data_IF_212914042314
#
_entry.id   IF_212914042314
#
_cell.length_a   1.000
_cell.length_b   1.000
_cell.length_c   1.000
_cell.angle_alpha   90.00
_cell.angle_beta   90.00
_cell.angle_gamma   90.00
#
_symmetry.space_group_name_H-M   'P 1'
#
loop_
_entity.id
_entity.type
_entity.pdbx_description
1 polymer ?
#
# COMPACT_ATOMS: atom_id res chain seq x y z
N UNK A 1 -13.54 -31.52 -6.14
CA UNK A 1 -13.26 -30.66 -5.10
C UNK A 1 -11.38 -30.80 -5.58
N UNK A 2 -10.96 -29.91 -6.12
CA UNK A 2 -9.45 -29.96 -6.57
C UNK A 2 -8.59 -28.90 -5.11
N UNK A 3 -7.55 -29.74 -4.47
CA UNK A 3 -6.94 -29.50 -3.28
C UNK A 3 -6.19 -28.52 -3.82
N UNK A 4 -5.91 -27.22 -3.57
CA UNK A 4 -5.18 -25.93 -3.79
C UNK A 4 -4.07 -26.16 -3.19
N UNK A 5 -2.99 -27.51 -3.23
CA UNK A 5 -1.82 -27.26 -2.55
C UNK A 5 -0.63 -26.82 -3.43
N UNK A 6 -0.41 -25.40 -2.58
CA UNK A 6 0.60 -24.95 -2.96
C UNK A 6 1.97 -25.55 -2.81
N UNK A 7 3.33 -25.11 -3.37
CA UNK A 7 4.46 -25.55 -3.21
C UNK A 7 4.59 -24.17 -2.27
N UNK A 8 5.52 -24.64 -0.65
CA UNK A 8 6.21 -23.64 -0.36
C UNK A 8 6.48 -22.40 -0.79
N UNK A 9 6.50 -21.38 -1.34
CA UNK A 9 7.47 -19.93 -1.62
C UNK A 9 7.84 -19.14 -0.07
N UNK A 10 9.08 -19.35 -0.14
CA UNK A 10 10.30 -18.88 -1.18
C UNK A 10 10.67 -20.53 -1.52
N UNK A 11 10.96 -20.77 -2.45
CA UNK A 11 11.81 -21.95 -3.73
C UNK A 11 13.35 -22.25 -2.82
N UNK A 12 13.53 -23.33 -2.02
CA UNK A 12 14.86 -23.25 -1.50
C UNK A 12 16.32 -22.82 -2.38
N UNK A 13 17.06 -22.88 -1.72
CA UNK A 13 18.59 -21.93 -2.54
C UNK A 13 18.94 -23.49 -3.54
N UNK A 14 19.69 -23.73 -4.65
CA UNK A 14 20.05 -24.66 -5.45
C UNK A 14 19.13 -25.41 -5.68
N UNK A 15 17.64 -25.79 -6.00
CA UNK A 15 16.66 -26.16 -6.77
C UNK A 15 16.87 -25.90 -7.88
N UNK A 16 16.51 -26.62 -9.01
CA UNK A 16 16.27 -26.26 -10.25
C UNK A 16 14.77 -26.40 -10.69
N UNK A 17 14.35 -25.91 -11.80
CA UNK A 17 13.08 -25.76 -12.29
C UNK A 17 12.51 -27.37 -12.15
N UNK A 18 13.01 -28.06 -12.18
CA UNK A 18 12.71 -29.73 -12.48
C UNK A 18 12.38 -30.14 -11.07
N UNK A 19 13.44 -30.02 -10.08
CA UNK A 19 13.68 -30.43 -9.02
C UNK A 19 12.13 -29.58 -8.00
N UNK A 20 11.85 -28.51 -8.47
CA UNK A 20 10.81 -27.84 -7.90
C UNK A 20 9.45 -28.29 -8.01
N UNK A 21 9.28 -28.62 -9.86
CA UNK A 21 7.99 -29.00 -9.88
C UNK A 21 7.98 -30.87 -9.25
N UNK A 22 8.82 -31.35 -9.11
CA UNK A 22 8.70 -32.54 -8.68
C UNK A 22 7.62 -32.95 -7.78
N UNK A 23 7.50 -31.88 -6.68
CA UNK A 23 6.80 -32.13 -5.84
C UNK A 23 4.81 -31.23 -6.25
N UNK A 24 4.79 -30.96 -7.42
CA UNK A 24 3.49 -31.31 -7.53
C UNK A 24 2.71 -32.55 -7.78
N UNK A 25 1.30 -32.06 -7.58
CA UNK A 25 0.46 -33.87 -7.46
C UNK A 25 -0.37 -33.43 -8.39
N UNK A 26 -1.17 -34.76 -9.19
CA UNK A 26 -2.09 -34.37 -10.20
C UNK A 26 -3.84 -33.67 -9.08
N UNK A 27 -3.59 -32.83 -10.35
CA UNK A 27 -4.80 -31.62 -9.63
C UNK A 27 -4.49 -30.65 -8.75
N UNK A 28 -3.17 -30.54 -8.36
CA UNK A 28 -2.48 -29.11 -8.20
C UNK A 28 -2.58 -27.95 -9.00
N UNK A 29 -2.64 -27.21 -8.51
CA UNK A 29 -2.23 -25.59 -9.25
C UNK A 29 -0.58 -25.11 -9.62
N UNK A 30 -0.32 -25.17 -10.44
CA UNK A 30 0.92 -24.74 -10.92
C UNK A 30 1.33 -23.25 -10.48
N UNK A 31 2.14 -22.60 -9.55
CA UNK A 31 2.72 -21.21 -9.39
C UNK A 31 3.85 -21.52 -10.93
N UNK A 32 3.37 -21.14 -12.30
CA UNK A 32 4.13 -20.29 -13.37
C UNK A 32 5.45 -19.56 -12.78
N UNK A 33 5.19 -18.90 -12.13
CA UNK A 33 5.75 -17.82 -11.43
C UNK A 33 7.08 -18.30 -10.76
N UNK A 34 6.87 -19.12 -9.90
CA UNK A 34 7.85 -19.96 -9.53
C UNK A 34 8.42 -21.26 -9.75
N UNK A 35 8.17 -21.47 -11.21
CA UNK A 35 8.59 -22.29 -11.79
C UNK A 35 9.62 -21.51 -12.96
N UNK A 36 9.66 -19.88 -12.86
CA UNK A 36 10.66 -18.86 -13.70
C UNK A 36 11.31 -18.66 -12.97
N UNK A 37 11.19 -18.47 -11.33
CA UNK A 37 12.04 -18.29 -10.03
C UNK A 37 12.97 -19.40 -10.12
N UNK A 38 12.62 -20.90 -10.11
CA UNK A 38 13.19 -21.78 -9.89
C UNK A 38 14.54 -21.99 -11.18
N UNK A 39 13.76 -21.82 -12.26
CA UNK A 39 14.93 -21.82 -13.35
C UNK A 39 15.97 -20.92 -13.42
N UNK A 40 15.82 -19.77 -13.00
CA UNK A 40 16.71 -18.75 -12.71
C UNK A 40 17.62 -18.97 -11.33
N UNK A 41 17.45 -19.58 -10.63
CA UNK A 41 17.75 -19.62 -8.94
C UNK A 41 19.51 -20.41 -9.03
N UNK A 42 20.15 -20.80 -10.14
CA UNK A 42 21.75 -21.59 -10.57
C UNK A 42 22.11 -20.37 -10.88
N UNK A 43 21.48 -18.62 -11.11
CA UNK A 43 22.41 -18.18 -11.63
C UNK A 43 22.38 -16.77 -10.78
N UNK A 44 23.15 -16.78 -9.36
CA UNK A 44 23.07 -15.43 -8.04
C UNK A 44 22.97 -14.61 -9.08
N UNK A 45 23.91 -14.15 -9.73
CA UNK A 45 24.42 -12.31 -10.03
C UNK A 45 22.64 -11.77 -10.58
N UNK A 46 21.69 -12.82 -11.33
CA UNK A 46 20.41 -12.40 -12.00
C UNK A 46 19.67 -12.73 -10.68
N UNK A 47 18.87 -13.17 -9.76
CA UNK A 47 19.23 -12.79 -8.39
C UNK A 47 19.01 -12.22 -7.16
N UNK A 48 20.50 -11.43 -7.70
CA UNK A 48 20.47 -10.27 -6.74
C UNK A 48 19.42 -8.85 -6.72
N UNK A 49 18.75 -9.06 -8.03
CA UNK A 49 17.84 -8.34 -8.65
C UNK A 49 16.37 -8.67 -8.20
N UNK A 50 16.36 -9.88 -7.88
CA UNK A 50 14.73 -10.28 -7.82
C UNK A 50 14.69 -11.10 -6.23
N UNK A 51 13.55 -11.19 -5.56
CA UNK A 51 13.07 -11.44 -4.35
C UNK A 51 12.73 -12.96 -4.55
N UNK A 52 13.26 -13.54 -3.94
CA UNK A 52 12.31 -15.18 -3.79
C UNK A 52 11.10 -15.05 -4.03
N UNK A 53 10.32 -14.44 -4.29
CA UNK A 53 9.18 -14.02 -4.44
C UNK A 53 9.01 -13.97 -6.03
N UNK A 54 9.87 -13.57 -6.46
CA UNK A 54 9.89 -13.25 -8.32
C UNK A 54 9.62 -11.67 -8.76
N UNK A 55 9.55 -10.99 -7.02
CA UNK A 55 9.02 -9.53 -7.15
C UNK A 55 10.73 -8.70 -7.33
N UNK A 56 11.02 -7.45 -8.42
CA UNK A 56 12.33 -6.70 -8.26
C UNK A 56 12.25 -6.55 -6.31
N UNK A 57 13.74 -6.41 -6.35
CA UNK A 57 14.24 -5.84 -5.61
C UNK A 57 14.70 -4.66 -6.15
N UNK A 58 13.61 -3.84 -6.60
CA UNK A 58 13.49 -2.24 -6.27
C UNK A 58 14.40 -2.26 -4.71
N UNK A 59 15.97 -2.79 -4.38
CA UNK A 59 16.59 -2.06 -3.40
C UNK A 59 15.91 -0.70 -3.40
N UNK A 60 15.50 -0.35 -2.28
CA UNK A 60 14.63 1.18 -2.18
C UNK A 60 15.95 1.43 -1.34
N UNK A 61 16.93 1.71 -2.42
CA UNK A 61 17.64 3.04 -1.79
C UNK A 61 17.38 4.07 -1.52
N UNK A 62 17.01 4.11 0.19
CA UNK A 62 16.78 4.93 0.55
C UNK A 62 17.63 6.37 0.36
N UNK A 63 16.81 6.70 -0.44
CA UNK A 63 18.05 8.37 -0.97
C UNK A 63 17.89 8.89 0.05
N UNK A 64 18.77 9.16 1.12
CA UNK A 64 18.80 10.10 1.94
C UNK A 64 18.04 11.36 1.69
N UNK A 65 17.38 11.61 2.23
CA UNK A 65 16.16 12.58 1.66
C UNK A 65 17.09 13.70 1.97
N UNK A 66 17.41 14.47 0.89
CA UNK A 66 18.44 16.04 1.19
C UNK A 66 17.76 16.34 2.32
N UNK A 67 19.09 16.80 3.39
CA UNK A 67 18.57 17.19 4.57
C UNK A 67 18.02 18.58 4.41
N UNK A 68 17.71 19.23 3.25
CA UNK A 68 16.62 20.72 3.00
C UNK A 68 15.48 20.22 2.92
N UNK A 69 15.09 18.62 3.00
CA UNK A 69 13.59 18.61 3.14
C UNK A 69 13.19 18.25 4.06
N UNK A 70 13.52 17.88 5.35
CA UNK A 70 13.72 18.07 6.38
C UNK A 70 12.85 18.97 7.25
N UNK A 71 13.07 20.52 7.25
CA UNK A 71 12.05 21.03 7.44
C UNK A 71 10.55 20.96 7.21
N UNK A 72 10.35 20.68 5.73
CA UNK A 72 8.91 20.24 4.98
C UNK A 72 8.63 19.25 5.40
N UNK A 73 9.16 18.10 6.05
CA UNK A 73 8.43 17.15 6.68
C UNK A 73 8.30 17.48 8.21
N UNK A 74 8.87 18.27 9.14
CA UNK A 74 8.47 18.77 10.15
C UNK A 74 7.18 19.48 10.14
N UNK A 75 7.21 20.62 8.76
CA UNK A 75 5.37 21.08 8.59
C UNK A 75 5.08 20.34 8.40
N UNK A 76 5.17 19.19 7.50
CA UNK A 76 4.46 18.31 7.04
C UNK A 76 3.51 17.35 7.82
N UNK A 77 4.56 17.11 8.89
CA UNK A 77 4.30 16.30 10.10
C UNK A 77 3.42 16.72 11.34
N UNK A 78 3.24 18.52 11.52
CA UNK A 78 2.61 19.33 12.07
C UNK A 78 1.36 19.00 11.92
N UNK A 79 1.31 19.72 10.37
CA UNK A 79 -0.19 19.82 9.38
C UNK A 79 -0.75 18.56 9.87
N UNK A 80 -0.26 17.33 9.48
CA UNK A 80 -0.82 15.76 9.54
C UNK A 80 -1.32 15.51 10.94
N UNK A 81 -0.82 16.65 11.74
CA UNK A 81 -1.03 15.64 12.95
C UNK A 81 -1.96 17.39 14.06
N UNK A 82 -2.27 17.89 12.75
CA UNK A 82 -3.19 19.05 13.41
C UNK A 82 -4.59 19.10 13.99
N UNK A 83 -4.98 17.68 13.81
CA UNK A 83 -6.36 17.15 14.67
C UNK A 83 -6.40 17.29 15.77
N UNK A 84 -5.18 16.08 15.80
CA UNK A 84 -4.91 16.17 17.78
C UNK A 84 -4.35 17.04 18.16
N UNK A 85 -3.34 17.76 17.50
CA UNK A 85 -3.34 19.36 18.68
C UNK A 85 -4.53 20.02 18.97
N UNK A 86 -5.19 20.14 17.45
CA UNK A 86 -6.85 20.69 18.22
C UNK A 86 -7.61 20.07 18.85
N UNK A 87 -7.78 19.12 18.92
CA UNK A 87 -8.20 17.95 20.06
C UNK A 87 -7.69 18.42 21.41
N UNK A 88 -6.05 18.38 21.54
CA UNK A 88 -5.59 18.63 22.97
C UNK A 88 -5.54 20.04 23.35
N UNK A 89 -5.45 21.03 22.40
CA UNK A 89 -6.07 22.41 22.77
C UNK A 89 -7.27 22.66 23.75
N UNK A 90 -8.35 22.30 23.27
CA UNK A 90 -9.26 22.32 23.62
C UNK A 90 -9.91 21.50 25.23
N UNK A 91 -8.92 20.08 25.17
CA UNK A 91 -9.40 18.88 26.31
C UNK A 91 -8.17 19.12 27.05
N UNK A 92 -6.91 19.25 26.82
CA UNK A 92 -5.48 19.08 27.68
C UNK A 92 -5.68 20.41 29.26
N UNK A 93 -5.93 19.67 30.35
CA UNK A 93 -4.98 20.45 31.26
C UNK A 93 -3.79 20.29 30.88
N UNK A 94 -3.31 21.32 30.66
CA UNK A 94 -1.38 21.15 30.32
C UNK A 94 -0.81 20.43 31.45
N UNK A 95 0.26 19.90 31.02
CA UNK A 95 1.35 19.29 32.17
C UNK A 95 1.49 20.27 33.12
N UNK A 96 1.11 21.25 33.32
CA UNK A 96 1.69 22.53 34.29
C UNK A 96 -0.05 22.79 34.61
N UNK A 97 -0.22 22.12 35.71
CA UNK A 97 -1.36 22.75 37.28
C UNK A 97 -2.93 22.86 36.93
N UNK A 98 -3.43 21.69 37.57
CA UNK A 98 -5.25 21.92 37.57
C UNK A 98 -5.37 23.26 38.58
N UNK A 99 -4.87 24.58 38.61
CA UNK A 99 -4.76 25.51 39.37
C UNK A 99 -5.39 27.30 37.88
N UNK A 100 -4.60 26.48 37.09
CA UNK A 100 -5.12 27.86 35.64
C UNK A 100 -6.48 27.82 35.31
N UNK A 101 -7.33 28.95 35.61
CA UNK A 101 -8.74 28.68 34.81
C UNK A 101 -8.59 28.54 33.41
N UNK A 102 -9.26 27.64 33.20
CA UNK A 102 -9.53 27.40 31.38
C UNK A 102 -9.85 28.88 30.26
N UNK A 103 -8.97 29.22 30.12
CA UNK A 103 -8.77 30.22 29.09
C UNK A 103 -9.66 29.73 27.57
N UNK A 104 -10.56 30.03 27.15
CA UNK A 104 -11.62 29.83 25.54
C UNK A 104 -10.89 30.48 25.11
N UNK A 105 -10.95 32.19 25.59
CA UNK A 105 -10.59 33.38 24.52
C UNK A 105 -9.42 32.97 23.59
N UNK A 106 -8.41 32.16 24.14
CA UNK A 106 -7.30 31.78 23.05
C UNK A 106 -7.45 30.24 22.95
N UNK A 107 -7.58 29.82 23.63
CA UNK A 107 -7.76 27.72 23.32
C UNK A 107 -9.15 27.49 22.20
N UNK A 108 -10.47 28.19 21.89
CA UNK A 108 -11.27 28.06 20.93
C UNK A 108 -10.84 28.95 19.75
N UNK A 109 -9.97 30.08 19.35
CA UNK A 109 -9.89 30.57 18.02
C UNK A 109 -8.66 29.55 17.73
N UNK A 110 -7.38 29.23 18.42
CA UNK A 110 -6.80 28.04 18.37
C UNK A 110 -6.78 26.57 17.49
N UNK A 111 -8.16 25.90 18.22
CA UNK A 111 -7.84 24.73 17.72
C UNK A 111 -9.45 25.30 16.58
N UNK A 112 -9.85 26.19 16.76
CA UNK A 112 -10.50 26.58 15.16
C UNK A 112 -9.63 26.70 14.07
N UNK A 113 -8.61 27.11 14.12
CA UNK A 113 -7.16 27.40 12.91
C UNK A 113 -7.18 25.95 12.84
N UNK A 114 -6.38 25.42 13.68
CA UNK A 114 -6.23 23.51 13.44
C UNK A 114 -7.01 22.94 12.86
N UNK A 115 -8.15 22.94 13.18
CA UNK A 115 -10.02 22.16 12.62
C UNK A 115 -9.78 22.69 11.09
N UNK A 116 -9.39 23.96 11.34
CA UNK A 116 -9.42 24.63 9.33
C UNK A 116 -7.90 24.15 8.34
N UNK A 117 -6.86 23.58 8.96
CA UNK A 117 -5.46 23.64 8.40
C UNK A 117 -6.22 21.89 7.93
N UNK A 118 -6.69 21.32 9.05
CA UNK A 118 -6.95 19.61 8.89
C UNK A 118 -8.15 19.60 7.70
N UNK A 119 -9.41 20.38 7.42
CA UNK A 119 -10.20 20.89 6.89
C UNK A 119 -9.59 21.29 5.25
N UNK A 120 -9.01 21.88 5.10
CA UNK A 120 -7.42 22.03 3.71
C UNK A 120 -7.43 20.59 3.45
N UNK A 121 -6.45 20.19 4.32
CA UNK A 121 -5.73 18.81 4.04
C UNK A 121 -6.79 17.86 3.96
N UNK A 122 -8.24 17.61 4.43
CA UNK A 122 -8.70 16.45 4.38
C UNK A 122 -9.08 16.73 2.53
N UNK A 123 -9.96 17.86 2.34
CA UNK A 123 -9.92 18.41 0.91
C UNK A 123 -9.06 17.81 -0.02
N UNK A 124 -7.86 18.24 0.12
CA UNK A 124 -6.74 17.97 -0.80
C UNK A 124 -6.53 16.29 -0.63
N UNK A 125 -6.28 15.51 0.35
CA UNK A 125 -6.56 13.93 0.22
C UNK A 125 -7.79 13.61 0.15
N UNK A 126 -9.24 13.92 -0.06
CA UNK A 126 -10.41 13.38 -1.14
C UNK A 126 -10.22 13.93 -2.75
N UNK A 127 -9.71 15.17 -3.04
CA UNK A 127 -9.35 15.10 -4.35
C UNK A 127 -8.67 14.20 -5.15
N UNK A 128 -7.21 13.97 -4.42
CA UNK A 128 -5.98 13.32 -4.43
C UNK A 128 -6.59 11.72 -5.18
N UNK A 129 -7.50 11.46 -3.93
CA UNK A 129 -8.21 9.97 -4.31
C UNK A 129 -9.06 10.18 -5.11
N UNK A 130 -9.53 10.78 -5.86
CA UNK A 130 -10.06 10.90 -6.79
C UNK A 130 -9.46 11.04 -8.26
N UNK A 131 -8.47 12.11 -8.36
CA UNK A 131 -7.73 12.51 -9.22
C UNK A 131 -6.94 11.37 -9.66
N UNK A 132 -5.89 10.53 -8.63
CA UNK A 132 -5.63 9.98 -8.18
C UNK A 132 -5.64 8.09 -8.49
N UNK A 133 -6.65 7.54 -9.02
CA UNK A 133 -7.90 6.14 -9.09
C UNK A 133 -7.92 5.98 -8.22
N UNK A 134 -8.25 6.31 -6.70
CA UNK A 134 -9.34 5.61 -5.54
C UNK A 134 -7.99 4.75 -4.91
N UNK A 135 -6.74 5.29 -5.32
CA UNK A 135 -5.59 4.57 -4.18
C UNK A 135 -5.28 5.35 -2.94
N UNK A 136 -5.98 5.30 -1.63
CA UNK A 136 -5.34 6.65 -0.57
C UNK A 136 -6.13 5.73 0.56
N UNK A 137 -5.14 4.58 1.19
CA UNK A 137 -5.67 4.56 2.55
C UNK A 137 -4.78 5.31 3.58
N UNK A 138 -4.84 6.82 2.97
CA UNK A 138 -4.05 8.11 3.77
C UNK A 138 -5.56 8.45 4.23
N UNK A 139 -5.44 8.67 3.01
CA UNK A 139 -7.09 9.86 3.00
C UNK A 139 -8.15 9.15 3.96
N UNK A 140 -8.56 8.14 3.87
CA UNK A 140 -9.22 7.17 4.46
C UNK A 140 -9.19 7.38 6.35
N UNK A 141 -7.74 6.90 6.90
CA UNK A 141 -7.31 6.90 8.01
C UNK A 141 -7.14 8.50 8.53
N UNK A 142 -6.86 9.67 7.78
CA UNK A 142 -6.74 11.04 8.25
C UNK A 142 -8.27 11.49 8.25
N UNK A 143 -9.14 11.42 7.29
CA UNK A 143 -10.69 11.44 7.56
C UNK A 143 -11.63 11.02 8.86
N UNK A 144 -10.76 9.60 9.36
CA UNK A 144 -11.56 8.89 9.98
C UNK A 144 -11.22 9.80 11.60
N UNK A 145 -9.69 9.76 11.70
CA UNK A 145 -9.49 10.53 13.12
C UNK A 145 -9.80 11.83 13.08
N UNK A 146 -10.06 12.72 11.59
CA UNK A 146 -10.45 13.91 11.62
C UNK A 146 -11.85 13.96 12.29
N UNK A 147 -12.99 12.87 11.76
CA UNK A 147 -14.37 12.98 11.90
C UNK A 147 -14.25 12.37 13.63
N UNK A 148 -13.40 11.93 14.15
CA UNK A 148 -13.44 11.18 15.08
C UNK A 148 -13.72 12.17 16.28
N UNK A 149 -12.21 12.57 15.93
CA UNK A 149 -12.07 13.93 16.97
C UNK A 149 -12.89 15.09 17.10
N UNK A 150 -13.52 15.72 15.75
CA UNK A 150 -14.02 17.16 15.54
C UNK A 150 -15.40 16.70 16.19
N UNK A 151 -16.12 15.15 15.81
CA UNK A 151 -17.15 14.83 17.03
C UNK A 151 -17.23 15.05 18.36
N UNK A 152 -15.67 14.47 18.75
CA UNK A 152 -15.92 14.72 20.11
C UNK A 152 -15.68 16.12 20.49
N UNK A 153 -14.70 16.76 19.83
CA UNK A 153 -15.00 18.33 20.23
C UNK A 153 -16.06 19.27 20.33
N UNK A 154 -16.93 18.75 19.03
CA UNK A 154 -18.10 19.76 18.73
C UNK A 154 -19.36 18.93 19.69
N UNK A 155 -19.05 17.63 20.16
CA UNK A 155 -20.07 17.72 20.97
C UNK A 155 -19.78 18.46 22.35
N UNK A 156 -18.43 17.70 22.57
CA UNK A 156 -17.95 18.89 24.30
C UNK A 156 -18.14 20.20 24.07
N UNK A 157 -18.04 20.83 23.08
CA UNK A 157 -18.62 22.46 22.86
C UNK A 157 -19.82 22.71 22.93
N UNK A 158 -20.58 21.86 22.47
CA UNK A 158 -22.34 21.93 22.23
C UNK A 158 -22.80 21.87 23.48
N UNK A 159 -22.17 21.05 24.42
CA UNK A 159 -22.61 21.06 25.75
C UNK A 159 -22.21 21.79 26.85
N UNK A 160 -21.02 22.95 26.59
CA UNK A 160 -21.02 24.09 26.79
C UNK A 160 -21.48 25.43 26.27
N UNK A 161 -22.21 25.43 26.50
CA UNK A 161 -23.32 26.77 25.20
C UNK A 161 -22.85 27.74 25.50
N UNK A 162 -22.37 28.43 26.97
CA UNK A 162 -22.09 29.90 27.54
C UNK A 162 -19.92 30.04 26.78
N UNK A 163 -19.30 29.53 26.05
CA UNK A 163 -17.85 29.17 25.96
C UNK A 163 -18.15 29.93 24.79
N UNK A 164 -19.29 29.82 24.05
CA UNK A 164 -19.14 30.86 22.74
C UNK A 164 -19.57 32.28 22.71
N UNK A 165 -20.45 33.12 23.75
CA UNK A 165 -20.50 34.09 24.40
C UNK A 165 -19.17 34.85 24.89
N UNK A 166 -18.44 34.11 25.47
CA UNK A 166 -16.99 34.37 25.91
C UNK A 166 -16.14 34.95 25.09
N UNK A 167 -16.38 34.39 23.85
CA UNK A 167 -14.90 34.26 23.06
C UNK A 167 -15.79 34.97 21.55
N UNK A 168 -14.68 36.07 21.39
CA UNK A 168 -14.96 37.17 20.42
C UNK A 168 -14.93 36.27 18.71
N UNK A 169 -15.75 36.32 18.01
CA UNK A 169 -16.04 35.58 16.66
C UNK A 169 -16.47 33.79 17.12
N UNK A 170 -16.59 33.91 18.69
CA UNK A 170 -16.54 32.12 18.93
C UNK A 170 -17.90 31.79 17.84
N UNK A 171 -18.43 32.05 17.65
CA UNK A 171 -19.64 31.18 16.74
C UNK A 171 -18.69 30.96 14.92
N UNK A 172 -17.63 31.69 14.73
CA UNK A 172 -17.01 31.56 13.17
C UNK A 172 -16.01 30.77 14.06
N UNK A 173 -15.74 30.56 14.95
CA UNK A 173 -14.58 29.22 15.39
C UNK A 173 -15.18 28.37 15.39
N UNK A 174 -16.07 28.18 15.78
CA UNK A 174 -17.11 26.94 16.05
C UNK A 174 -17.69 26.10 14.56
N UNK A 175 -17.67 26.93 13.72
CA UNK A 175 -17.95 26.74 12.16
C UNK A 175 -16.90 26.12 11.53
N UNK A 176 -15.66 26.45 12.01
CA UNK A 176 -14.74 25.80 11.70
C UNK A 176 -14.44 24.35 12.06
N UNK A 177 -14.64 24.51 13.27
CA UNK A 177 -14.42 22.46 14.09
C UNK A 177 -15.56 21.78 13.36
N UNK A 178 -16.69 22.78 13.27
CA UNK A 178 -18.37 21.88 12.71
C UNK A 178 -18.22 21.65 11.20
N UNK A 179 -17.61 22.18 10.68
CA UNK A 179 -17.50 22.20 8.94
C UNK A 179 -16.51 21.18 8.21
N UNK A 180 -15.09 21.41 9.84
CA UNK A 180 -14.16 19.97 9.35
C UNK A 180 -14.43 18.83 10.10
N UNK A 181 -15.39 18.59 11.31
CA UNK A 181 -16.24 17.67 11.59
C UNK A 181 -17.00 16.65 10.21
N UNK A 182 -18.29 17.63 9.68
CA UNK A 182 -18.88 17.34 8.28
C UNK A 182 -18.72 16.78 7.65
N UNK A 183 -17.35 17.75 6.86
CA UNK A 183 -16.71 17.60 5.66
C UNK A 183 -15.97 16.05 6.06
N UNK A 184 -15.41 15.79 6.90
CA UNK A 184 -14.54 14.56 7.18
C UNK A 184 -15.75 13.17 7.33
N UNK A 185 -17.03 13.38 8.13
CA UNK A 185 -17.64 12.56 7.93
C UNK A 185 -18.34 12.25 6.45
N UNK A 186 -18.68 12.94 5.59
CA UNK A 186 -18.69 12.84 4.40
C UNK A 186 -17.89 12.29 3.59
N UNK A 187 -16.82 12.83 3.61
CA UNK A 187 -15.00 12.10 3.40
C UNK A 187 -15.34 10.35 3.66
N UNK A 188 -15.34 10.39 4.75
CA UNK A 188 -15.29 9.17 5.56
C UNK A 188 -16.44 8.07 4.77
N UNK A 189 -17.33 8.73 4.76
CA UNK A 189 -18.73 7.65 4.02
C UNK A 189 -18.58 7.52 2.70
N UNK A 190 -18.17 8.66 1.98
CA UNK A 190 -17.26 8.31 0.41
C UNK A 190 -16.41 7.04 0.22
N UNK A 191 -15.36 7.72 1.05
CA UNK A 191 -14.49 6.44 1.20
C UNK A 191 -14.53 5.16 1.58
N UNK A 192 -15.88 5.21 2.26
CA UNK A 192 -16.46 3.64 2.70
C UNK A 192 -17.23 3.00 1.42
N UNK A 193 -18.13 3.70 0.52
CA UNK A 193 -19.06 3.48 -0.20
C UNK A 193 -18.28 3.14 -1.40
N UNK A 194 -17.15 4.04 -1.62
CA UNK A 194 -17.07 4.35 -3.06
C UNK A 194 -15.29 2.94 -2.64
N UNK A 195 -15.42 1.89 -2.81
CA UNK A 195 -14.33 0.61 -2.50
C UNK A 195 -12.90 1.15 -3.37
N UNK A 196 -11.88 1.27 -3.19
CA UNK A 196 -10.69 1.33 -3.63
C UNK A 196 -10.93 0.24 -4.42
N UNK A 197 -10.61 0.63 -5.68
CA UNK A 197 -10.48 -0.51 -6.83
C UNK A 197 -9.47 -0.99 -6.39
N UNK A 198 -9.34 -2.56 -6.38
CA UNK A 198 -8.01 -3.55 -5.98
C UNK A 198 -7.30 -2.93 -6.83
N UNK A 199 -6.04 -2.82 -6.74
CA UNK A 199 -4.95 -2.24 -7.24
C UNK A 199 -4.90 -3.26 -8.22
N UNK A 200 -5.37 -3.73 -9.59
CA UNK A 200 -5.23 -3.92 -10.37
C UNK A 200 -4.02 -3.85 -10.26
N UNK A 201 -2.97 -4.97 -10.38
CA UNK A 201 -1.33 -4.96 -10.82
C UNK A 201 -1.90 -4.58 -11.93
N UNK A 202 -1.14 -3.24 -12.30
CA UNK A 202 -1.45 -2.49 -13.51
C UNK A 202 0.38 -2.98 -13.69
N UNK A 203 0.28 -4.54 -14.05
CA UNK A 203 1.73 -5.25 -15.04
C UNK A 203 1.52 -4.36 -16.95
N UNK A 204 0.97 -3.32 -16.61
CA UNK A 204 1.72 -2.27 -17.69
C UNK A 204 2.95 -2.35 -18.01
N UNK A 205 3.49 -3.14 -18.92
CA UNK A 205 4.28 -2.69 -19.89
C UNK A 205 5.59 -2.21 -19.61
N UNK A 206 5.74 -3.21 -18.13
CA UNK A 206 7.58 -3.51 -17.68
C UNK A 206 7.52 -4.84 -18.04
N UNK A 207 8.79 -5.73 -18.79
CA UNK A 207 9.04 -6.89 -18.87
C UNK A 207 9.34 -7.38 -17.78
N UNK A 208 8.48 -8.46 -17.23
CA UNK A 208 9.01 -8.85 -15.56
C UNK A 208 10.66 -8.89 -15.57
N UNK A 209 11.03 -8.96 -14.23
CA UNK A 209 12.06 -8.80 -13.89
C UNK A 209 13.12 -10.06 -14.46
N UNK A 210 12.56 -11.40 -14.47
CA UNK A 210 12.66 -12.70 -14.98
C UNK A 210 13.34 -12.54 -15.95
N UNK A 211 12.03 -11.63 -17.08
CA UNK A 211 12.94 -11.48 -18.58
C UNK A 211 13.83 -10.48 -18.96
N UNK A 212 14.17 -9.65 -18.36
CA UNK A 212 15.20 -8.90 -18.18
C UNK A 212 16.95 -9.55 -18.13
N UNK A 213 16.30 -10.19 -16.62
CA UNK A 213 17.51 -10.83 -15.95
C UNK A 213 17.94 -12.49 -16.72
N UNK A 214 16.92 -12.94 -17.59
CA UNK A 214 17.24 -14.01 -18.49
C UNK A 214 17.97 -13.29 -19.63
N UNK A 215 17.77 -12.05 -20.31
CA UNK A 215 17.80 -11.71 -21.37
C UNK A 215 19.74 -11.43 -21.37
N UNK A 216 19.73 -11.12 -20.25
CA UNK A 216 21.49 -10.57 -19.80
C UNK A 216 22.25 -11.93 -19.27
N UNK A 217 21.76 -12.64 -19.63
CA UNK A 217 22.59 -14.18 -19.49
C UNK A 217 23.21 -14.84 -20.73
N UNK A 218 24.47 -15.04 -20.95
CA UNK A 218 25.28 -15.38 -22.46
C UNK A 218 24.57 -16.30 -22.71
N UNK A 219 24.42 -16.32 -24.17
CA UNK A 219 23.51 -17.21 -25.05
C UNK A 219 23.63 -19.27 -24.56
N UNK A 220 24.64 -19.21 -23.94
CA UNK A 220 24.61 -20.53 -23.87
C UNK A 220 24.24 -21.09 -22.29
N UNK A 221 24.20 -20.11 -21.41
CA UNK A 221 23.52 -19.92 -20.28
C UNK A 221 21.97 -19.97 -20.32
N UNK A 222 21.54 -18.96 -21.41
CA UNK A 222 19.74 -19.06 -21.85
C UNK A 222 19.51 -19.81 -22.58
N UNK A 223 20.38 -21.09 -23.12
CA UNK A 223 20.08 -22.44 -23.65
C UNK A 223 19.55 -23.62 -22.39
N UNK A 224 20.62 -23.17 -21.30
CA UNK A 224 20.53 -24.13 -20.57
C UNK A 224 19.31 -24.03 -19.39
N UNK A 225 19.16 -22.82 -19.26
CA UNK A 225 17.65 -22.06 -18.54
C UNK A 225 16.26 -22.94 -19.01
N UNK A 226 16.56 -22.47 -20.74
CA UNK A 226 15.06 -22.68 -21.36
C UNK A 226 14.94 -24.47 -21.37
N UNK A 227 16.00 -25.41 -21.49
CA UNK A 227 16.43 -26.85 -21.35
C UNK A 227 15.91 -27.45 -20.01
N UNK A 228 15.89 -26.58 -18.91
CA UNK A 228 15.35 -26.83 -17.51
C UNK A 228 13.94 -26.69 -17.50
N UNK A 229 13.57 -25.41 -18.28
CA UNK A 229 12.27 -24.95 -17.81
C UNK A 229 11.16 -25.84 -18.75
N UNK A 230 11.77 -26.76 -20.23
CA UNK A 230 11.51 -27.95 -20.63
C UNK A 230 11.45 -28.82 -20.38
N UNK A 231 12.35 -29.50 -19.43
CA UNK A 231 12.55 -30.70 -18.99
C UNK A 231 11.47 -30.76 -17.42
N UNK A 232 11.03 -30.18 -16.75
CA UNK A 232 10.50 -29.11 -15.76
C UNK A 232 8.65 -29.37 -16.39
N UNK A 233 8.49 -29.27 -17.64
CA UNK A 233 7.31 -29.21 -18.26
C UNK A 233 6.77 -30.48 -18.98
N UNK A 234 7.52 -31.16 -19.41
CA UNK A 234 7.26 -32.40 -19.68
C UNK A 234 7.35 -33.66 -18.44
N UNK A 235 7.81 -32.91 -17.43
CA UNK A 235 7.73 -33.87 -16.52
C UNK A 235 6.32 -33.71 -15.61
N UNK A 236 5.71 -32.19 -15.69
CA UNK A 236 4.17 -31.68 -15.39
C UNK A 236 3.65 -32.40 -16.40
N UNK A 237 3.63 -32.29 -17.63
CA UNK A 237 2.53 -33.31 -18.59
C UNK A 237 2.65 -34.36 -18.54
N UNK A 238 3.80 -35.03 -18.27
CA UNK A 238 4.01 -36.58 -18.21
C UNK A 238 3.13 -37.14 -16.92
N UNK A 239 3.10 -36.74 -16.07
CA UNK A 239 2.34 -36.44 -14.21
C UNK A 239 0.83 -36.00 -14.36
N UNK A 240 0.16 -35.53 -15.91
CA UNK A 240 -0.96 -35.36 -15.76
C UNK A 240 -1.04 -34.22 -14.71
N UNK A 241 0.12 -33.25 -14.17
CA UNK A 241 -0.70 -31.81 -13.48
C UNK A 241 -1.27 -30.68 -14.40
N UNK A 242 -0.26 -30.56 -15.75
CA UNK A 242 -0.96 -29.84 -16.84
C UNK A 242 -1.67 -30.42 -17.75
N UNK A 243 -2.74 -29.79 -18.52
CA UNK A 243 -2.53 -30.50 -19.85
C UNK A 243 -1.58 -29.80 -21.01
N UNK A 244 -2.17 -30.73 -22.32
CA UNK A 244 -1.41 -30.78 -23.67
C UNK A 244 -1.56 -29.16 -24.17
N UNK A 245 -2.22 -28.64 -23.70
CA UNK A 245 -2.32 -27.09 -23.94
C UNK A 245 -1.76 -26.13 -23.88
N UNK A 246 -2.09 -26.38 -22.38
CA UNK A 246 -0.71 -25.51 -21.31
C UNK A 246 0.49 -25.58 -21.49
N UNK A 247 0.86 -26.94 -21.81
CA UNK A 247 1.96 -27.64 -22.36
C UNK A 247 2.68 -26.75 -23.37
N UNK A 248 1.92 -26.68 -24.63
CA UNK A 248 2.13 -26.34 -25.71
C UNK A 248 2.49 -25.10 -25.43
N UNK A 249 1.49 -23.88 -25.02
CA UNK A 249 1.63 -22.78 -24.28
C UNK A 249 2.96 -22.21 -24.20
N UNK A 250 2.68 -23.31 -22.64
CA UNK A 250 3.81 -22.81 -21.88
C UNK A 250 5.55 -22.83 -22.64
N UNK A 251 5.67 -24.20 -23.50
CA UNK A 251 6.60 -24.33 -24.12
C UNK A 251 7.04 -22.79 -25.50
N UNK A 252 5.88 -22.07 -25.75
CA UNK A 252 6.38 -20.92 -26.37
C UNK A 252 6.35 -19.80 -25.70
N UNK A 253 6.50 -19.67 -24.35
CA UNK A 253 6.55 -18.65 -23.76
C UNK A 253 8.25 -18.95 -23.38
N UNK A 254 8.57 -16.92 -23.45
CA UNK A 254 9.95 -16.80 -22.99
C UNK A 254 9.90 -17.24 -21.40
N UNK A 255 11.42 -17.54 -20.99
CA UNK A 255 11.38 -17.51 -19.83
C UNK A 255 11.19 -16.06 -19.01
N UNK A 256 10.49 -16.09 -17.86
CA UNK A 256 9.93 -14.82 -17.61
C UNK A 256 8.20 -14.60 -17.63
N UNK A 257 7.75 -15.27 -18.63
CA UNK A 257 6.36 -15.01 -19.43
C UNK A 257 5.27 -16.09 -18.94
N UNK A 258 5.63 -17.36 -18.75
CA UNK A 258 5.09 -18.23 -18.27
C UNK A 258 3.79 -18.25 -17.85
N UNK A 259 3.44 -17.34 -16.49
CA UNK A 259 1.92 -16.74 -16.07
C UNK A 259 1.74 -16.13 -17.04
N UNK A 260 1.74 -15.56 -18.03
CA UNK A 260 0.80 -14.77 -19.20
C UNK A 260 0.40 -15.84 -20.41
N UNK A 261 1.41 -16.90 -20.63
CA UNK A 261 1.05 -17.80 -21.50
C UNK A 261 0.32 -19.31 -20.97
N UNK A 262 0.14 -19.91 -19.39
CA UNK A 262 0.19 -20.96 -19.44
C UNK A 262 -1.03 -20.84 -17.80
N UNK A 263 -1.62 -19.42 -18.00
CA UNK A 263 -2.45 -19.18 -17.29
C UNK A 263 -4.09 -19.63 -17.97
#
# INVERSE_FOLDING_TARGET
MAREKKLPAPVPPGTTARYWVSGYEPGDTVDWRSVDVAALRAYPKVLSTIDPKGRYHEGKRYERLPFWVWPLFVVMLAAFGSPIWAFSTLFSQGWRSSSTPFDWTTRLPVAGVLYGIALVITVVLVVGYFVAGRRGGIARGYSGVLFALGLLSSFGLLARGDVRAEVLYGDQWMFFILAATGIAGVSVIVLLVFRERPALTDDGEKPSPTITAFRKLPPREQEAVQADIREALDDLEARNVIDAEQAASARRAEPGMLRRHAS
#
